data_IF_965027774151
#
_entry.id   IF_965027774151
#
_cell.length_a   1.000
_cell.length_b   1.000
_cell.length_c   1.000
_cell.angle_alpha   90.00
_cell.angle_beta   90.00
_cell.angle_gamma   90.00
#
_symmetry.space_group_name_H-M   'P 1'
#
loop_
_entity.id
_entity.type
_entity.pdbx_description
1 polymer ?
#
# COMPACT_ATOMS: atom_id res chain seq x y z
N UNK A 1 -0.05 6.35 6.25
CA UNK A 1 -1.28 6.22 5.34
C UNK A 1 -1.01 5.69 3.83
N UNK A 2 -1.19 5.03 2.98
CA UNK A 2 -1.01 5.36 1.62
C UNK A 2 -2.63 4.31 1.20
N UNK A 3 -2.56 4.23 -0.37
CA UNK A 3 -3.53 3.89 -1.00
C UNK A 3 -3.06 3.62 -2.21
N UNK A 4 -4.05 2.32 -3.10
CA UNK A 4 -3.79 2.07 -4.53
C UNK A 4 -3.81 3.09 -4.98
N UNK A 5 -3.79 2.93 -6.33
CA UNK A 5 -4.18 4.33 -7.99
C UNK A 5 -5.42 4.38 -8.56
N UNK A 6 -5.92 2.94 -7.91
CA UNK A 6 -7.19 2.75 -8.77
C UNK A 6 -8.41 2.28 -7.90
N UNK A 7 -9.52 2.42 -9.00
CA UNK A 7 -10.76 2.36 -8.07
C UNK A 7 -10.93 1.11 -7.89
N UNK A 8 -12.54 0.44 -7.80
CA UNK A 8 -12.73 -0.29 -7.24
C UNK A 8 -12.87 -1.63 -8.10
N UNK A 9 -12.92 -1.51 -9.34
CA UNK A 9 -12.72 -2.22 -9.98
C UNK A 9 -14.30 -3.67 -10.53
N UNK A 10 -14.68 -3.01 -9.85
CA UNK A 10 -16.32 -4.14 -9.89
C UNK A 10 -16.90 -5.18 -11.45
N UNK A 11 -15.76 -4.43 -12.39
CA UNK A 11 -16.49 -5.01 -13.60
C UNK A 11 -15.38 -6.53 -13.37
N UNK A 12 -14.30 -6.18 -13.01
CA UNK A 12 -13.17 -7.63 -13.08
C UNK A 12 -13.11 -8.46 -11.49
N UNK A 13 -14.16 -7.97 -10.54
CA UNK A 13 -14.18 -8.71 -9.14
C UNK A 13 -14.36 -10.07 -9.78
N UNK A 14 -13.61 -11.05 -8.35
CA UNK A 14 -13.94 -12.41 -8.42
C UNK A 14 -13.58 -13.34 -9.81
N UNK A 15 -12.57 -11.87 -11.12
CA UNK A 15 -12.39 -12.89 -12.29
C UNK A 15 -10.69 -13.43 -12.10
N UNK A 16 -10.20 -13.12 -11.11
CA UNK A 16 -8.29 -13.58 -10.71
C UNK A 16 -7.70 -12.44 -12.20
N UNK A 17 -8.06 -11.43 -12.75
CA UNK A 17 -7.32 -10.60 -13.49
C UNK A 17 -6.89 -9.32 -12.87
N UNK A 18 -7.03 -9.06 -11.17
CA UNK A 18 -7.41 -7.31 -10.92
C UNK A 18 -5.35 -7.44 -11.04
N UNK A 19 -4.46 -6.31 -11.50
CA UNK A 19 -3.36 -6.35 -11.59
C UNK A 19 -2.85 -5.59 -9.69
N UNK A 20 -2.23 -6.50 -8.93
CA UNK A 20 -1.63 -5.98 -7.57
C UNK A 20 -0.66 -4.78 -7.29
N UNK A 21 -0.20 -4.88 -8.41
CA UNK A 21 1.09 -3.60 -8.74
C UNK A 21 1.29 -2.70 -7.59
N UNK A 22 -0.19 -1.85 -7.79
CA UNK A 22 -0.44 -0.59 -7.09
C UNK A 22 -0.87 -0.68 -5.47
N UNK A 23 -1.39 -1.99 -4.97
CA UNK A 23 -1.55 -2.26 -3.86
C UNK A 23 -0.27 -2.29 -3.04
N UNK A 24 0.58 -3.17 -3.87
CA UNK A 24 1.97 -3.60 -2.95
C UNK A 24 3.01 -2.66 -2.88
N UNK A 25 2.79 -1.48 -4.03
CA UNK A 25 3.93 -0.72 -3.56
C UNK A 25 3.23 0.30 -2.59
N UNK A 26 1.77 0.93 -2.60
CA UNK A 26 0.73 1.19 -1.63
C UNK A 26 1.84 0.83 0.07
N UNK A 27 1.27 -0.70 -0.14
CA UNK A 27 2.11 -1.55 1.38
C UNK A 27 3.55 -1.11 1.43
N UNK A 28 4.26 -1.23 0.86
CA UNK A 28 6.08 -0.92 0.72
C UNK A 28 6.14 0.51 1.10
N UNK A 29 5.18 1.51 0.87
CA UNK A 29 5.75 2.93 0.79
C UNK A 29 5.20 2.86 2.37
N UNK A 30 4.10 2.31 2.70
CA UNK A 30 3.41 2.52 4.26
C UNK A 30 4.83 2.00 5.44
N UNK A 31 5.30 1.04 4.85
CA UNK A 31 6.19 0.54 5.73
C UNK A 31 7.49 1.26 5.82
N UNK A 32 7.93 2.18 4.91
CA UNK A 32 9.13 2.80 4.53
C UNK A 32 8.71 4.26 5.37
N UNK A 33 7.75 4.88 5.28
CA UNK A 33 7.27 6.00 6.21
C UNK A 33 6.94 5.47 7.96
N UNK A 34 6.70 3.99 8.00
CA UNK A 34 6.83 3.81 9.39
C UNK A 34 8.35 4.18 9.90
N UNK A 35 9.12 3.08 9.65
CA UNK A 35 10.31 2.97 9.85
C UNK A 35 11.41 4.26 9.56
N UNK A 36 10.93 5.16 8.68
CA UNK A 36 11.21 6.45 9.22
C UNK A 36 10.99 7.21 10.14
N UNK A 37 9.50 6.91 10.63
CA UNK A 37 9.23 7.20 11.68
C UNK A 37 9.59 6.98 13.17
N UNK A 38 10.26 5.36 12.73
CA UNK A 38 10.58 5.13 14.61
C UNK A 38 12.23 5.13 14.15
N UNK A 39 12.82 5.74 13.20
CA UNK A 39 14.17 5.99 13.55
C UNK A 39 14.50 7.88 13.41
N UNK A 40 13.54 8.32 13.22
CA UNK A 40 12.94 10.23 13.39
C UNK A 40 12.74 9.82 15.18
N UNK A 41 12.47 9.40 15.69
CA UNK A 41 11.84 9.16 16.96
C UNK A 41 12.10 7.46 17.33
N UNK A 42 12.98 7.24 18.13
CA UNK A 42 13.28 6.16 19.41
C UNK A 42 12.84 6.23 20.29
N UNK A 43 12.20 5.30 20.62
CA UNK A 43 11.60 4.44 21.62
C UNK A 43 12.71 4.82 23.06
N UNK A 44 12.05 5.68 24.46
CA UNK A 44 13.00 5.69 24.97
C UNK A 44 13.34 4.31 25.46
#
# INVERSE_FOLDING_TARGET
RTSPDHGTAYDIAGRGIADPASMRAALVMAWEMAEARRRAHPAP
#
